data_IF_124608346947
#
_entry.id   IF_124608346947
#
_cell.length_a   1.000
_cell.length_b   1.000
_cell.length_c   1.000
_cell.angle_alpha   90.00
_cell.angle_beta   90.00
_cell.angle_gamma   90.00
#
_symmetry.space_group_name_H-M   'P 1'
#
loop_
_entity.id
_entity.type
_entity.pdbx_description
1 polymer ?
#
# COMPACT_ATOMS: atom_id res chain seq x y z
N UNK A 1 -14.93 36.89 -11.79
CA UNK A 1 -14.00 35.73 -11.93
C UNK A 1 -13.78 35.43 -10.14
N UNK A 2 -13.46 34.72 -9.58
CA UNK A 2 -13.05 34.50 -8.29
C UNK A 2 -12.27 33.29 -7.95
N UNK A 3 -11.21 33.05 -7.24
CA UNK A 3 -10.16 31.98 -7.00
C UNK A 3 -10.26 31.57 -5.59
N UNK A 4 -10.53 29.88 -5.29
CA UNK A 4 -10.23 30.06 -3.91
C UNK A 4 -9.68 28.68 -4.08
N UNK A 5 -8.74 28.45 -2.80
CA UNK A 5 -7.94 27.59 -2.30
C UNK A 5 -8.67 26.47 -1.93
N UNK A 6 -8.30 25.47 -2.55
CA UNK A 6 -9.81 24.33 -1.77
C UNK A 6 -9.00 22.75 -1.60
N UNK A 7 -9.74 21.90 -0.63
CA UNK A 7 -9.70 20.46 -0.36
C UNK A 7 -8.01 20.19 0.34
N UNK A 8 -7.54 19.71 0.45
CA UNK A 8 -6.00 19.27 0.86
C UNK A 8 -5.65 20.56 1.17
N UNK A 9 -5.10 21.34 0.68
CA UNK A 9 -4.54 22.29 1.41
C UNK A 9 -5.25 23.09 2.20
N UNK A 10 -6.16 22.96 2.33
CA UNK A 10 -6.86 24.23 3.48
C UNK A 10 -6.98 23.00 4.51
N UNK A 11 -7.46 22.23 4.29
CA UNK A 11 -7.34 20.78 5.62
C UNK A 11 -5.92 20.83 6.28
N UNK A 12 -5.22 20.49 5.37
CA UNK A 12 -3.50 20.51 5.87
C UNK A 12 -3.51 21.52 6.62
N UNK A 13 -3.29 22.64 6.08
CA UNK A 13 -3.19 24.09 6.60
C UNK A 13 -4.07 24.35 8.14
N UNK A 14 -5.21 23.84 8.05
CA UNK A 14 -5.63 23.68 9.36
C UNK A 14 -5.17 22.74 10.63
N UNK A 15 -4.86 21.55 9.98
CA UNK A 15 -4.03 20.63 11.25
C UNK A 15 -2.82 20.92 11.27
N UNK A 16 -2.63 21.97 10.83
CA UNK A 16 -0.54 22.54 11.11
C UNK A 16 0.56 21.39 10.10
N UNK A 17 0.16 21.07 9.08
CA UNK A 17 0.81 19.50 8.64
C UNK A 17 1.02 20.80 7.22
N UNK A 18 2.10 19.57 6.67
CA UNK A 18 2.52 20.57 5.62
C UNK A 18 1.75 20.69 4.28
N UNK A 19 1.81 21.68 3.87
CA UNK A 19 0.90 21.97 2.39
C UNK A 19 1.81 21.52 1.23
N UNK A 20 1.78 20.84 0.54
CA UNK A 20 2.59 20.06 -0.89
C UNK A 20 1.86 20.83 -2.37
N UNK A 21 0.41 20.04 -2.85
CA UNK A 21 0.10 20.38 -3.56
C UNK A 21 -0.89 21.34 -3.15
N UNK A 22 -1.20 22.70 -4.29
CA UNK A 22 -2.23 23.31 -4.13
C UNK A 22 -3.39 23.71 -4.96
N UNK A 23 -4.38 22.71 -4.82
CA UNK A 23 -5.84 23.05 -5.67
C UNK A 23 -6.58 24.60 -5.84
N UNK A 24 -7.16 24.97 -6.92
CA UNK A 24 -7.48 26.17 -6.85
C UNK A 24 -9.63 25.83 -7.41
N UNK A 25 -10.15 26.54 -7.36
CA UNK A 25 -11.43 26.40 -8.01
C UNK A 25 -11.78 27.74 -8.50
N UNK A 26 -11.92 28.05 -9.69
CA UNK A 26 -12.67 29.36 -10.08
C UNK A 26 -13.87 29.46 -10.55
N UNK A 27 -14.72 30.39 -9.57
CA UNK A 27 -15.96 30.29 -9.84
C UNK A 27 -16.45 32.03 -10.71
N UNK A 28 -17.26 31.77 -11.41
CA UNK A 28 -17.93 32.94 -12.98
C UNK A 28 -17.43 33.10 -13.76
N UNK A 29 -15.99 31.94 -14.08
CA UNK A 29 -15.20 32.33 -15.22
C UNK A 29 -15.28 30.99 -16.42
N UNK A 30 -15.07 31.71 -17.49
CA UNK A 30 -15.38 30.31 -18.77
C UNK A 30 -14.40 29.96 -18.83
N UNK A 31 -14.16 28.80 -20.00
CA UNK A 31 -12.71 28.02 -19.93
C UNK A 31 -11.77 29.38 -21.57
N UNK A 32 -12.43 29.99 -22.10
CA UNK A 32 -11.98 31.19 -22.99
C UNK A 32 -11.71 32.11 -22.16
N UNK A 33 -12.06 32.87 -20.88
CA UNK A 33 -11.80 33.96 -19.83
C UNK A 33 -10.44 33.25 -19.39
N UNK A 34 -10.45 32.06 -19.06
CA UNK A 34 -9.31 31.26 -18.33
C UNK A 34 -7.60 31.70 -19.33
N UNK A 35 -8.51 31.15 -20.65
CA UNK A 35 -7.07 31.40 -21.86
C UNK A 35 -6.55 32.58 -21.95
N UNK A 36 -7.55 33.13 -22.14
CA UNK A 36 -7.19 34.89 -22.30
C UNK A 36 -6.17 36.19 -21.40
N UNK A 37 -6.57 35.06 -19.73
CA UNK A 37 -6.00 35.41 -19.01
C UNK A 37 -4.49 34.53 -19.04
N UNK A 38 -4.44 33.94 -19.78
CA UNK A 38 -2.73 32.97 -19.73
C UNK A 38 -2.26 31.92 -19.27
N UNK A 39 -3.57 31.49 -18.50
CA UNK A 39 -3.65 30.07 -18.38
C UNK A 39 -3.48 28.94 -19.31
N UNK A 40 -2.88 27.32 -19.14
CA UNK A 40 -2.88 26.71 -20.51
C UNK A 40 -3.58 25.73 -19.47
N UNK A 41 -4.57 24.98 -20.48
CA UNK A 41 -5.60 23.95 -20.46
C UNK A 41 -4.57 22.78 -20.42
N UNK A 42 -4.91 21.81 -19.23
CA UNK A 42 -4.49 20.32 -19.47
C UNK A 42 -6.04 19.46 -19.27
N UNK A 43 -5.91 18.09 -19.61
CA UNK A 43 -6.35 16.99 -19.38
C UNK A 43 -7.88 17.10 -20.50
N UNK A 44 -8.14 16.28 -21.06
CA UNK A 44 -9.48 15.76 -21.78
C UNK A 44 -10.60 16.45 -21.24
N UNK A 45 -11.19 15.50 -20.16
CA UNK A 45 -12.27 15.27 -19.84
C UNK A 45 -13.13 16.43 -19.04
N UNK A 46 -11.96 17.38 -18.02
CA UNK A 46 -12.40 18.25 -17.40
C UNK A 46 -11.57 19.65 -17.58
N UNK A 47 -11.74 20.69 -18.17
CA UNK A 47 -11.07 21.72 -18.03
C UNK A 47 -10.55 22.57 -16.77
N UNK A 48 -9.24 21.45 -16.65
CA UNK A 48 -8.17 22.41 -15.38
C UNK A 48 -6.98 22.91 -16.37
N UNK A 49 -7.17 23.97 -15.70
CA UNK A 49 -5.96 25.25 -16.24
C UNK A 49 -4.83 25.02 -15.11
N UNK A 50 -3.82 25.46 -16.05
CA UNK A 50 -2.08 25.80 -15.49
C UNK A 50 -1.92 26.88 -15.06
N UNK A 51 -1.92 27.90 -13.83
CA UNK A 51 -1.53 28.75 -13.50
C UNK A 51 -0.55 29.50 -14.53
N UNK A 52 -0.35 30.73 -15.23
CA UNK A 52 0.72 31.13 -16.20
C UNK A 52 2.16 31.19 -15.07
N UNK A 53 2.06 31.55 -14.09
CA UNK A 53 3.71 31.71 -12.74
C UNK A 53 3.57 30.63 -11.89
N UNK A 54 2.59 30.34 -11.13
CA UNK A 54 2.55 29.13 -10.06
C UNK A 54 3.04 27.83 -10.59
N UNK A 55 2.30 27.90 -11.76
CA UNK A 55 1.67 26.62 -12.49
C UNK A 55 0.83 25.46 -11.31
N UNK A 56 0.09 25.81 -10.45
CA UNK A 56 -0.60 25.28 -9.99
C UNK A 56 -1.62 25.13 -10.40
N UNK A 57 -3.04 24.18 -10.12
CA UNK A 57 -3.91 24.01 -10.82
C UNK A 57 -4.78 24.53 -10.66
N UNK A 58 -5.85 25.22 -11.35
CA UNK A 58 -7.13 26.02 -11.72
C UNK A 58 -8.16 24.85 -12.54
N UNK A 59 -9.48 24.77 -11.59
CA UNK A 59 -10.60 23.91 -12.14
C UNK A 59 -11.82 24.85 -12.20
N UNK A 60 -12.64 24.99 -13.10
CA UNK A 60 -13.31 25.64 -12.64
C UNK A 60 -14.64 25.25 -11.90
N UNK A 61 -15.50 25.64 -10.93
CA UNK A 61 -16.52 25.41 -10.42
C UNK A 61 -17.07 24.65 -11.25
N UNK A 62 -17.92 23.27 -10.56
CA UNK A 62 -18.76 22.09 -11.62
C UNK A 62 -19.79 21.65 -10.69
N UNK A 63 -20.32 20.90 -11.60
CA UNK A 63 -21.23 19.58 -10.65
C UNK A 63 -21.00 18.82 -11.59
N UNK A 64 -21.53 17.42 -11.09
CA UNK A 64 -21.25 15.81 -11.40
C UNK A 64 -22.23 15.33 -11.62
N UNK A 65 -23.08 14.49 -12.52
CA UNK A 65 -23.89 13.71 -12.48
C UNK A 65 -23.72 12.61 -12.45
N UNK A 66 -24.16 11.22 -12.52
CA UNK A 66 -23.83 10.42 -12.45
C UNK A 66 -24.61 9.74 -13.74
N UNK A 67 -23.84 9.32 -14.93
CA UNK A 67 -24.58 9.21 -16.20
C UNK A 67 -24.98 7.41 -16.77
N UNK A 68 -24.09 6.54 -16.01
CA UNK A 68 -23.58 5.48 -16.23
C UNK A 68 -23.03 4.72 -14.66
N UNK A 69 -22.27 3.45 -15.14
CA UNK A 69 -21.98 3.03 -13.84
C UNK A 69 -20.59 2.79 -14.32
N UNK A 70 -19.64 3.37 -12.70
CA UNK A 70 -17.78 3.03 -13.09
C UNK A 70 -17.65 4.59 -12.95
N UNK A 71 -16.53 4.97 -13.68
CA UNK A 71 -15.76 6.15 -13.24
C UNK A 71 -16.02 6.83 -14.31
N UNK A 72 -16.20 6.27 -15.48
CA UNK A 72 -16.75 6.97 -17.08
C UNK A 72 -18.66 7.82 -16.94
N UNK A 73 -18.80 7.23 -16.08
CA UNK A 73 -20.12 7.57 -15.98
C UNK A 73 -20.74 8.73 -15.59
N UNK A 74 -19.97 9.64 -15.30
CA UNK A 74 -20.44 10.87 -15.03
C UNK A 74 -20.19 12.15 -16.36
N UNK A 75 -21.36 12.56 -16.05
CA UNK A 75 -21.55 14.21 -16.64
C UNK A 75 -21.09 14.95 -15.76
N UNK A 76 -20.30 16.12 -15.89
CA UNK A 76 -19.73 17.15 -15.32
C UNK A 76 -20.30 18.50 -16.22
N UNK A 77 -20.90 19.46 -15.36
CA UNK A 77 -21.41 20.63 -15.96
C UNK A 77 -20.39 21.92 -15.41
N UNK A 78 -19.95 22.76 -15.77
CA UNK A 78 -18.88 23.86 -15.80
C UNK A 78 -19.26 24.90 -16.42
N UNK A 79 -19.99 25.29 -15.73
CA UNK A 79 -20.48 27.15 -16.18
C UNK A 79 -20.43 28.19 -15.26
N UNK A 80 -20.68 30.07 -15.57
CA UNK A 80 -20.04 30.99 -14.66
C UNK A 80 -21.19 30.57 -13.71
N UNK A 81 -22.58 29.98 -13.89
CA UNK A 81 -23.25 30.08 -12.95
C UNK A 81 -23.31 29.13 -11.87
N UNK A 82 -22.37 28.47 -11.91
CA UNK A 82 -21.92 27.33 -10.80
C UNK A 82 -21.21 27.80 -9.63
N UNK A 83 -21.93 27.39 -8.66
CA UNK A 83 -21.58 28.24 -7.53
C UNK A 83 -20.14 27.78 -6.43
N UNK A 84 -19.38 27.80 -5.91
CA UNK A 84 -18.77 27.30 -5.12
C UNK A 84 -19.58 26.32 -4.28
N UNK A 85 -20.14 26.54 -3.24
CA UNK A 85 -20.87 25.66 -2.42
C UNK A 85 -21.21 24.64 -3.47
N UNK A 86 -21.81 24.53 -4.76
CA UNK A 86 -22.01 23.52 -5.50
C UNK A 86 -21.08 22.64 -6.35
N UNK A 87 -20.22 23.47 -5.89
CA UNK A 87 -18.43 22.58 -6.31
C UNK A 87 -18.53 21.41 -5.15
N UNK A 88 -18.59 22.30 -4.14
CA UNK A 88 -18.17 21.34 -2.63
C UNK A 88 -19.01 20.82 -2.08
N UNK A 89 -20.10 20.82 -2.93
CA UNK A 89 -21.21 20.07 -2.43
C UNK A 89 -20.85 18.20 -3.15
N UNK A 90 -20.17 18.27 -4.28
CA UNK A 90 -19.52 16.99 -4.82
C UNK A 90 -18.63 16.13 -4.49
N UNK A 91 -17.94 16.66 -3.49
CA UNK A 91 -16.65 16.29 -3.38
C UNK A 91 -16.96 15.27 -2.01
N UNK A 92 -15.92 14.06 -1.49
CA UNK A 92 -16.10 12.64 -1.26
C UNK A 92 -16.52 13.27 0.70
N UNK A 93 -15.66 14.33 1.51
CA UNK A 93 -15.37 14.42 2.67
C UNK A 93 -15.23 15.87 2.90
N UNK A 94 -16.07 16.48 4.11
CA UNK A 94 -16.47 17.43 4.61
C UNK A 94 -15.09 18.53 5.00
N UNK A 95 -13.97 17.33 5.50
CA UNK A 95 -12.95 18.19 5.64
C UNK A 95 -11.85 18.30 4.66
N UNK A 96 -12.43 18.08 3.09
CA UNK A 96 -11.59 17.99 2.04
C UNK A 96 -12.70 19.11 0.90
N UNK A 97 -14.01 19.23 1.76
CA UNK A 97 -14.99 20.38 1.21
C UNK A 97 -14.69 22.15 2.21
N UNK A 98 -13.72 22.46 2.19
CA UNK A 98 -13.17 23.56 2.71
C UNK A 98 -12.68 24.94 1.78
N UNK A 99 -12.95 25.70 1.92
CA UNK A 99 -12.15 26.62 0.48
C UNK A 99 -11.95 27.95 1.56
N UNK A 100 -10.85 28.43 0.52
CA UNK A 100 -10.06 30.02 1.45
C UNK A 100 -10.01 30.93 0.27
N UNK A 101 -10.40 31.76 0.45
CA UNK A 101 -10.60 33.44 -0.24
C UNK A 101 -9.43 33.38 -0.62
N UNK A 102 -9.04 34.89 -1.37
CA UNK A 102 -8.02 35.88 -1.30
C UNK A 102 -7.86 36.53 0.00
N UNK A 103 -8.33 36.85 0.61
CA UNK A 103 -8.20 37.28 1.86
C UNK A 103 -8.10 36.44 3.41
N UNK A 104 -8.23 35.29 2.70
CA UNK A 104 -7.28 34.05 3.67
C UNK A 104 -8.97 33.59 4.44
N UNK A 105 -9.95 33.70 3.93
CA UNK A 105 -11.27 33.61 5.12
C UNK A 105 -11.58 31.96 4.95
N UNK A 106 -11.97 31.39 5.87
CA UNK A 106 -12.31 30.24 5.13
C UNK A 106 -13.91 29.83 4.77
N UNK A 107 -13.89 29.29 4.16
CA UNK A 107 -15.57 28.91 3.72
C UNK A 107 -15.56 27.81 3.84
N UNK A 108 -16.81 27.36 4.53
CA UNK A 108 -17.43 26.07 5.10
C UNK A 108 -18.66 26.30 5.16
N UNK A 109 -18.63 25.26 4.26
CA UNK A 109 -20.68 25.27 3.75
C UNK A 109 -21.08 24.30 4.54
N UNK A 110 -20.32 23.01 4.56
CA UNK A 110 -20.90 21.85 5.16
C UNK A 110 -20.02 21.19 6.73
N UNK A 111 -19.35 21.96 7.23
CA UNK A 111 -19.35 21.80 8.78
C UNK A 111 -17.83 20.66 9.21
N UNK A 112 -16.95 21.53 8.15
CA UNK A 112 -15.92 20.67 7.50
C UNK A 112 -14.83 21.10 8.94
N UNK A 113 -14.50 22.22 9.17
CA UNK A 113 -13.54 22.97 10.83
C UNK A 113 -14.08 21.79 12.10
N UNK A 114 -15.51 21.81 12.22
CA UNK A 114 -16.41 21.26 13.17
C UNK A 114 -15.46 19.54 12.88
N UNK A 115 -15.60 18.75 12.12
CA UNK A 115 -15.01 17.55 11.87
C UNK A 115 -13.69 17.58 11.91
N UNK A 116 -12.94 18.16 11.84
CA UNK A 116 -11.44 18.72 11.74
C UNK A 116 -11.33 18.90 13.20
N UNK A 117 -11.63 19.53 13.88
CA UNK A 117 -11.71 19.45 15.48
C UNK A 117 -12.22 18.24 16.09
N UNK A 118 -12.89 17.81 15.80
CA UNK A 118 -13.76 16.57 16.41
C UNK A 118 -13.07 15.25 15.64
N UNK A 119 -11.89 15.02 14.68
CA UNK A 119 -11.03 14.47 14.24
C UNK A 119 -11.98 13.04 13.90
N UNK A 120 -13.10 13.59 12.38
CA UNK A 120 -14.22 12.75 11.89
C UNK A 120 -13.61 12.92 10.46
N UNK A 121 -13.88 11.67 10.09
CA UNK A 121 -14.11 11.90 8.53
C UNK A 121 -15.39 11.53 7.75
N UNK A 122 -16.43 12.29 7.42
CA UNK A 122 -18.14 12.63 7.29
C UNK A 122 -18.18 12.66 5.88
N UNK A 123 -18.58 12.19 5.25
CA UNK A 123 -19.16 12.36 3.67
C UNK A 123 -20.01 13.74 3.49
N UNK A 124 -19.90 14.61 2.41
CA UNK A 124 -20.31 15.97 2.80
C UNK A 124 -21.99 15.32 2.62
N UNK A 125 -22.44 14.63 1.82
CA UNK A 125 -23.98 14.80 0.93
C UNK A 125 -24.29 12.80 0.03
N UNK A 126 -25.23 12.78 0.47
CA UNK A 126 -25.94 11.59 -0.78
C UNK A 126 -24.68 11.11 -1.74
N UNK A 127 -24.39 12.00 -2.47
CA UNK A 127 -23.68 11.93 -3.77
C UNK A 127 -22.39 11.45 -3.44
N UNK A 128 -21.44 11.05 -2.24
CA UNK A 128 -21.11 10.19 -2.01
C UNK A 128 -21.04 9.00 -2.63
N UNK A 129 -22.06 8.45 -2.90
CA UNK A 129 -22.52 6.95 -3.45
C UNK A 129 -22.79 6.81 -4.50
N UNK A 130 -22.25 8.29 -5.57
CA UNK A 130 -22.46 8.42 -6.87
C UNK A 130 -20.80 7.63 -7.01
N UNK A 131 -19.81 7.87 -6.72
CA UNK A 131 -18.64 7.14 -7.24
C UNK A 131 -17.98 6.28 -5.98
N UNK A 132 -17.87 5.06 -6.49
CA UNK A 132 -17.38 3.60 -5.65
C UNK A 132 -16.25 3.75 -4.84
N UNK A 133 -15.08 4.36 -5.85
CA UNK A 133 -13.91 4.69 -5.32
C UNK A 133 -13.58 5.82 -3.81
N UNK A 134 -14.88 6.66 -3.97
CA UNK A 134 -14.60 7.25 -2.07
C UNK A 134 -14.64 6.34 -1.27
N UNK A 135 -15.16 5.10 -1.09
CA UNK A 135 -14.82 3.89 0.05
C UNK A 135 -13.07 3.50 -0.01
N UNK A 136 -12.65 3.64 -1.17
CA UNK A 136 -11.11 3.13 -0.94
C UNK A 136 -10.73 4.45 0.13
N UNK A 137 -10.78 5.87 -0.91
CA UNK A 137 -10.44 7.04 -0.54
C UNK A 137 -10.68 7.66 1.05
N UNK A 138 -11.91 6.98 1.72
CA UNK A 138 -12.12 7.31 3.08
C UNK A 138 -11.24 6.59 4.00
N UNK A 139 -10.88 5.04 3.58
CA UNK A 139 -10.06 4.13 4.43
C UNK A 139 -8.69 5.03 4.21
N UNK A 140 -7.96 5.31 2.68
CA UNK A 140 -6.81 5.83 2.90
C UNK A 140 -6.59 7.29 3.56
N UNK A 141 -7.54 7.97 3.59
CA UNK A 141 -7.32 9.00 4.62
C UNK A 141 -7.66 8.55 5.85
N UNK A 142 -8.27 7.49 6.27
CA UNK A 142 -8.52 6.77 7.80
C UNK A 142 -6.84 6.27 8.31
N UNK A 143 -6.62 5.87 7.68
CA UNK A 143 -5.03 5.44 7.27
C UNK A 143 -3.94 6.09 7.22
N UNK A 144 -4.16 7.43 6.54
CA UNK A 144 -3.07 8.70 6.57
C UNK A 144 -3.31 9.48 8.04
N UNK A 145 -4.74 9.44 8.59
CA UNK A 145 -4.31 10.24 9.71
C UNK A 145 -5.18 9.59 11.05
N UNK A 146 -4.56 8.32 11.07
CA UNK A 146 -5.17 7.38 11.62
C UNK A 146 -4.05 7.52 13.63
N UNK A 147 -2.03 8.42 13.08
CA UNK A 147 -1.64 8.60 14.25
C UNK A 147 -2.68 10.31 14.64
N UNK A 148 -3.43 11.22 14.26
CA UNK A 148 -3.64 12.17 14.66
C UNK A 148 -5.32 11.59 15.39
N UNK A 149 -5.88 10.37 15.52
CA UNK A 149 -6.89 9.91 16.47
C UNK A 149 -8.39 9.89 15.39
N UNK A 150 -7.92 10.67 14.12
CA UNK A 150 -9.29 10.48 13.35
C UNK A 150 -10.26 9.07 13.22
N UNK A 151 -11.45 8.92 13.09
CA UNK A 151 -12.47 8.22 12.57
C UNK A 151 -13.50 8.55 12.07
N UNK A 152 -14.03 7.67 11.71
CA UNK A 152 -15.27 7.72 10.17
C UNK A 152 -16.40 7.38 11.30
N UNK A 153 -17.12 8.92 10.33
CA UNK A 153 -18.35 8.82 10.99
C UNK A 153 -19.79 7.72 11.09
N UNK A 154 -20.08 7.28 12.16
CA UNK A 154 -20.69 6.16 11.87
C UNK A 154 -22.07 6.40 10.55
N UNK A 155 -22.42 7.26 10.13
CA UNK A 155 -23.42 7.50 8.86
C UNK A 155 -22.70 7.17 8.11
N UNK A 156 -21.25 7.72 8.05
CA UNK A 156 -20.14 7.29 6.40
C UNK A 156 -19.94 6.00 6.19
N UNK A 157 -19.47 5.04 7.54
CA UNK A 157 -19.50 4.12 7.70
C UNK A 157 -20.90 2.94 7.12
N UNK A 158 -21.69 3.38 7.60
CA UNK A 158 -23.27 2.61 7.15
C UNK A 158 -23.33 2.62 5.78
N UNK A 159 -22.81 4.13 5.14
CA UNK A 159 -23.38 4.33 3.83
C UNK A 159 -22.59 3.66 2.61
N UNK A 160 -20.69 3.50 3.45
CA UNK A 160 -19.77 2.77 2.06
C UNK A 160 -19.99 1.09 2.42
N UNK A 161 -20.96 0.79 3.67
CA UNK A 161 -21.64 -0.68 4.01
C UNK A 161 -22.66 -1.05 3.12
N UNK A 162 -23.52 -0.27 2.61
CA UNK A 162 -24.08 -0.05 1.67
C UNK A 162 -24.13 -0.13 0.85
N UNK A 163 -23.22 0.74 -0.09
CA UNK A 163 -21.96 0.85 -1.31
C UNK A 163 -21.91 -0.70 -1.31
N UNK A 164 -20.96 -1.47 -0.43
CA UNK A 164 -19.88 -2.59 -0.93
C UNK A 164 -21.35 -3.65 -1.11
N UNK A 165 -22.32 -3.47 -0.39
CA UNK A 165 -23.76 -4.48 -0.59
C UNK A 165 -24.10 -4.56 -1.45
N UNK A 166 -24.39 -3.69 -2.12
CA UNK A 166 -25.17 -3.17 -3.43
C UNK A 166 -24.26 -3.32 -4.35
N UNK A 167 -23.39 -4.06 -4.12
CA UNK A 167 -21.99 -4.78 -5.22
C UNK A 167 -21.67 -3.52 -6.18
N UNK A 168 -21.28 -2.40 -6.02
CA UNK A 168 -20.81 -1.18 -6.41
C UNK A 168 -19.49 -1.13 -6.47
N UNK A 169 -18.72 -1.49 -5.59
CA UNK A 169 -17.35 -2.06 -5.80
C UNK A 169 -16.66 -2.97 -6.62
N UNK A 170 -17.64 -3.37 -7.58
CA UNK A 170 -17.66 -4.47 -8.34
C UNK A 170 -16.78 -3.92 -9.80
N UNK A 171 -16.89 -2.68 -9.68
CA UNK A 171 -17.31 -1.69 -11.22
C UNK A 171 -16.18 -1.03 -11.05
N UNK A 172 -15.42 -0.97 -10.47
CA UNK A 172 -14.17 -0.23 -9.87
C UNK A 172 -13.08 -0.83 -11.16
N UNK A 173 -12.34 0.34 -11.78
CA UNK A 173 -11.28 -0.48 -12.23
C UNK A 173 -10.02 -0.67 -11.45
N UNK A 174 -9.35 -1.66 -12.14
CA UNK A 174 -8.14 -2.42 -11.32
C UNK A 174 -6.88 -1.44 -11.24
N UNK A 175 -6.64 -0.28 -12.01
CA UNK A 175 -5.66 0.91 -12.00
C UNK A 175 -6.07 1.90 -10.97
N UNK A 176 -7.18 2.23 -10.76
CA UNK A 176 -7.81 3.13 -9.23
C UNK A 176 -7.89 2.15 -8.27
N UNK A 177 -7.94 1.16 -7.85
CA UNK A 177 -8.00 0.27 -7.16
C UNK A 177 -6.47 0.34 -6.47
N UNK A 178 -5.84 -0.27 -7.52
CA UNK A 178 -4.64 -0.54 -7.10
C UNK A 178 -3.53 1.20 -6.25
N UNK A 179 -3.93 2.18 -7.07
CA UNK A 179 -3.75 3.54 -6.76
C UNK A 179 -3.81 3.90 -5.61
N UNK A 180 -4.85 3.72 -5.16
CA UNK A 180 -5.88 4.07 -3.87
C UNK A 180 -4.50 3.05 -2.94
N UNK A 181 -4.76 1.59 -3.49
CA UNK A 181 -3.88 0.63 -2.25
C UNK A 181 -2.47 1.33 -2.20
N UNK A 182 -1.53 1.52 -3.26
CA UNK A 182 -0.51 2.02 -3.02
C UNK A 182 -0.26 3.24 -2.46
N UNK A 183 -1.33 4.48 -2.50
CA UNK A 183 -0.81 5.41 -1.81
C UNK A 183 -1.15 4.99 -0.43
N UNK A 184 -2.62 4.08 0.09
CA UNK A 184 -2.62 3.55 1.07
C UNK A 184 -1.21 3.00 2.52
N UNK A 185 -0.41 2.33 0.97
CA UNK A 185 1.00 1.34 1.84
C UNK A 185 1.77 3.13 2.09
N UNK A 186 1.99 3.53 1.24
CA UNK A 186 2.93 5.10 1.71
C UNK A 186 2.45 5.77 3.41
N UNK A 187 1.33 5.51 3.65
CA UNK A 187 0.96 5.93 4.97
C UNK A 187 1.96 5.39 6.20
N UNK A 188 1.46 6.10 7.34
CA UNK A 188 2.35 5.85 8.46
C UNK A 188 1.16 4.59 9.24
N UNK A 189 -0.02 4.25 9.09
CA UNK A 189 -0.43 3.17 9.52
C UNK A 189 -1.26 2.07 8.50
N UNK A 190 -0.72 2.16 7.10
CA UNK A 190 -1.49 1.14 6.22
C UNK A 190 -2.11 0.01 6.70
N UNK A 191 -2.08 -0.49 7.46
CA UNK A 191 -3.04 -1.67 7.97
C UNK A 191 -4.63 -1.56 8.78
N UNK A 192 -4.87 0.20 8.53
CA UNK A 192 -5.94 0.57 9.11
C UNK A 192 -6.92 1.23 7.70
N UNK A 193 -6.37 1.01 6.79
CA UNK A 193 -6.80 0.88 5.47
C UNK A 193 -7.82 -0.56 5.14
N UNK A 194 -7.03 -1.01 5.26
CA UNK A 194 -7.34 -2.65 5.13
C UNK A 194 -8.30 -3.32 6.38
N UNK A 195 -8.23 -2.76 7.47
CA UNK A 195 -9.17 -2.58 8.69
C UNK A 195 -10.55 -2.10 7.85
N UNK A 196 -11.06 -0.83 7.45
CA UNK A 196 -11.54 0.09 7.43
C UNK A 196 -12.19 -0.52 6.25
N UNK A 197 -11.69 -1.21 5.11
CA UNK A 197 -12.14 -2.09 4.15
C UNK A 197 -12.92 -2.81 4.77
N UNK A 198 -12.32 -3.60 5.59
CA UNK A 198 -13.10 -5.01 5.89
C UNK A 198 -14.01 -4.81 6.79
N UNK A 199 -14.38 -3.86 7.79
CA UNK A 199 -15.07 -3.24 8.77
C UNK A 199 -16.81 -2.53 7.71
N UNK A 200 -15.98 -2.21 6.59
CA UNK A 200 -17.90 -2.12 5.31
C UNK A 200 -17.65 -3.22 4.38
N UNK A 201 -16.83 -4.61 4.74
CA UNK A 201 -16.96 -5.19 3.76
C UNK A 201 -16.39 -4.76 2.39
N UNK A 202 -16.26 -4.15 1.80
CA UNK A 202 -14.96 -3.94 0.81
C UNK A 202 -13.63 -4.55 0.76
N UNK A 203 -13.44 -5.51 1.58
CA UNK A 203 -12.20 -6.08 1.92
C UNK A 203 -12.66 -7.78 1.18
N UNK A 204 -13.13 -8.39 1.40
CA UNK A 204 -14.35 -9.47 0.63
C UNK A 204 -14.06 -9.16 -0.81
N UNK A 205 -14.51 -8.18 -1.59
CA UNK A 205 -14.70 -7.81 -2.99
C UNK A 205 -13.78 -7.68 -3.49
N UNK A 206 -12.55 -6.94 -2.93
CA UNK A 206 -11.23 -6.24 -3.39
C UNK A 206 -10.34 -7.09 -3.26
N UNK A 207 -10.30 -7.65 -1.83
CA UNK A 207 -8.89 -8.50 -1.51
C UNK A 207 -9.75 -9.71 -0.84
N UNK A 208 -10.19 -10.52 -1.28
CA UNK A 208 -10.96 -11.87 -1.03
C UNK A 208 -9.46 -12.83 -0.53
N UNK A 209 -8.66 -12.79 -1.53
CA UNK A 209 -7.45 -13.52 -0.35
C UNK A 209 -7.28 -12.99 0.91
N UNK A 210 -6.92 -11.61 1.25
CA UNK A 210 -6.69 -11.19 2.41
C UNK A 210 -7.75 -11.62 3.42
N UNK A 211 -9.24 -11.07 2.92
CA UNK A 211 -9.94 -11.39 3.63
C UNK A 211 -10.67 -13.03 4.25
N UNK A 212 -10.15 -13.51 3.05
CA UNK A 212 -10.21 -15.09 4.06
C UNK A 212 -9.31 -15.49 4.75
N UNK A 213 -7.81 -14.75 5.32
CA UNK A 213 -6.97 -14.86 6.38
C UNK A 213 -8.30 -15.04 7.89
N UNK A 214 -8.90 -14.07 7.98
CA UNK A 214 -9.74 -13.72 9.26
C UNK A 214 -10.50 -15.06 9.08
N UNK A 215 -10.40 -15.20 10.83
CA UNK A 215 -11.25 -16.47 11.43
C UNK A 215 -10.23 -18.00 10.93
N UNK A 216 -8.94 -17.81 10.38
CA UNK A 216 -8.20 -18.99 10.25
C UNK A 216 -6.80 -18.71 11.33
N UNK A 217 -6.86 -19.71 12.29
CA UNK A 217 -6.22 -19.90 13.70
C UNK A 217 -4.30 -20.37 13.23
N UNK A 218 -3.77 -19.70 13.69
CA UNK A 218 -2.29 -19.80 13.75
C UNK A 218 -1.76 -20.74 15.33
N UNK A 219 -1.06 -21.71 15.31
CA UNK A 219 -0.37 -21.95 16.64
C UNK A 219 -0.29 -20.92 17.72
N UNK A 220 -0.74 -20.95 18.69
CA UNK A 220 -0.77 -19.69 20.16
C UNK A 220 0.74 -20.01 20.19
N UNK A 221 1.11 -20.76 20.03
CA UNK A 221 2.83 -20.77 20.73
C UNK A 221 3.84 -19.88 19.70
N UNK A 222 3.25 -19.57 18.70
CA UNK A 222 4.23 -18.50 17.65
C UNK A 222 3.48 -17.71 17.17
N UNK A 223 1.99 -17.46 17.26
CA UNK A 223 1.25 -16.22 17.25
C UNK A 223 0.24 -16.29 18.05
N UNK A 224 0.44 -15.34 19.22
CA UNK A 224 -0.39 -15.22 20.92
C UNK A 224 -1.89 -14.49 20.03
N UNK A 225 -1.57 -13.99 19.13
CA UNK A 225 -3.03 -13.00 18.42
C UNK A 225 -3.60 -14.24 17.76
N UNK A 226 -3.89 -15.51 17.29
CA UNK A 226 -4.28 -16.50 17.01
C UNK A 226 -4.32 -16.52 15.45
N UNK A 227 -5.37 -15.78 15.37
CA UNK A 227 -6.18 -15.26 14.03
C UNK A 227 -4.91 -14.85 13.32
N UNK A 228 -5.11 -15.75 11.74
CA UNK A 228 -3.93 -15.09 10.51
C UNK A 228 -4.21 -14.19 10.38
N UNK A 229 -5.28 -13.46 10.15
CA UNK A 229 -5.89 -12.24 9.94
C UNK A 229 -5.43 -10.45 10.02
N UNK A 230 -5.35 -10.99 11.67
CA UNK A 230 -5.35 -10.32 12.88
C UNK A 230 -3.51 -9.94 12.47
N UNK A 231 -2.65 -11.00 12.58
CA UNK A 231 -1.50 -11.13 12.18
C UNK A 231 -0.95 -10.87 11.54
N UNK A 232 -1.46 -10.79 9.84
CA UNK A 232 -1.34 -10.45 8.26
C UNK A 232 -1.29 -8.56 8.42
N UNK A 233 -2.44 -8.08 9.20
CA UNK A 233 -2.70 -6.42 9.57
C UNK A 233 -1.07 -6.03 10.67
N UNK A 234 -1.20 -6.67 12.02
CA UNK A 234 0.28 -6.09 12.92
C UNK A 234 1.16 -6.31 12.26
N UNK A 235 1.77 -7.38 10.70
CA UNK A 235 2.90 -7.44 10.31
C UNK A 235 3.18 -6.82 9.11
N UNK A 236 1.82 -5.77 8.80
CA UNK A 236 1.77 -4.56 7.85
C UNK A 236 2.34 -3.64 8.49
N UNK A 237 1.47 -3.09 10.02
CA UNK A 237 2.23 -2.52 10.50
C UNK A 237 3.47 -2.07 10.96
N UNK A 238 4.00 -3.78 11.01
CA UNK A 238 5.62 -3.85 11.60
C UNK A 238 6.28 -3.11 10.38
N UNK A 239 6.15 -3.75 9.35
CA UNK A 239 6.83 -3.22 7.73
C UNK A 239 6.94 -2.05 8.15
N UNK A 240 5.79 -0.83 8.11
CA UNK A 240 5.64 0.33 7.53
C UNK A 240 6.46 0.82 8.81
N UNK A 241 6.97 0.10 10.41
CA UNK A 241 7.93 1.23 11.25
C UNK A 241 8.95 0.30 10.82
N UNK A 242 9.72 -0.46 9.83
CA UNK A 242 10.93 -1.07 9.51
C UNK A 242 11.45 -0.43 8.21
N UNK A 243 10.33 -0.06 7.62
CA UNK A 243 11.05 0.75 5.74
C UNK A 243 9.86 1.21 5.43
N UNK A 244 9.93 2.09 4.88
CA UNK A 244 9.13 3.37 4.00
C UNK A 244 9.05 2.70 2.20
N UNK A 245 9.66 1.25 2.18
CA UNK A 245 9.33 1.10 0.91
C UNK A 245 8.17 0.28 0.65
N UNK A 246 7.58 0.26 -0.40
CA UNK A 246 5.93 0.28 -1.02
C UNK A 246 5.97 -1.24 -0.96
N UNK A 247 7.07 -2.21 -1.58
CA UNK A 247 7.56 -3.23 -1.98
C UNK A 247 7.68 -4.15 -1.02
N UNK A 248 8.28 -3.90 0.15
CA UNK A 248 8.14 -4.09 1.64
C UNK A 248 6.76 -4.30 1.73
N UNK A 249 6.01 -3.84 2.42
CA UNK A 249 5.07 -3.50 2.52
C UNK A 249 3.89 -4.33 1.99
N UNK A 250 3.73 -3.95 0.84
CA UNK A 250 3.15 -5.07 -0.17
C UNK A 250 3.17 -6.40 -0.23
N UNK A 251 4.55 -7.29 0.08
CA UNK A 251 4.98 -8.42 0.15
C UNK A 251 4.65 -8.75 1.48
N UNK A 252 4.92 -7.93 2.77
CA UNK A 252 4.28 -8.47 4.28
C UNK A 252 3.28 -9.28 4.14
N UNK A 253 2.34 -7.92 3.79
CA UNK A 253 0.65 -8.12 4.13
C UNK A 253 0.17 -9.17 3.01
N UNK A 254 1.00 -9.65 2.06
CA UNK A 254 0.91 -10.94 1.55
C UNK A 254 1.75 -12.04 1.54
N UNK A 255 2.39 -12.33 2.72
CA UNK A 255 3.45 -13.46 3.19
C UNK A 255 2.76 -14.48 3.51
N UNK A 256 1.51 -14.97 3.81
CA UNK A 256 0.24 -15.77 4.12
C UNK A 256 -0.59 -16.00 3.71
N UNK A 257 -0.96 -15.70 2.73
CA UNK A 257 -2.09 -15.88 1.60
C UNK A 257 -2.59 -17.42 1.42
N UNK A 258 -1.63 -18.12 1.79
CA UNK A 258 -1.96 -19.48 1.07
C UNK A 258 -2.44 -20.18 2.43
N UNK A 259 -2.59 -19.70 3.61
CA UNK A 259 -2.94 -20.26 5.43
C UNK A 259 -5.03 -20.10 4.69
N UNK A 260 -5.31 -19.80 3.95
CA UNK A 260 -6.26 -19.14 3.27
C UNK A 260 -7.03 -20.09 2.99
N UNK A 261 -6.33 -21.40 2.00
CA UNK A 261 -7.14 -22.43 1.65
C UNK A 261 -6.41 -24.00 2.61
N UNK A 262 -5.97 -23.71 3.71
CA UNK A 262 -6.02 -24.68 4.61
C UNK A 262 -7.14 -25.35 4.74
N UNK A 263 -7.76 -26.58 4.50
CA UNK A 263 -8.72 -27.56 4.85
C UNK A 263 -8.90 -27.43 6.60
N UNK A 264 -10.18 -27.22 6.95
CA UNK A 264 -10.27 -26.88 8.61
C UNK A 264 -10.16 -27.77 9.55
N UNK A 265 -9.74 -29.36 9.44
CA UNK A 265 -9.36 -30.45 9.73
C UNK A 265 -8.00 -30.18 10.10
N UNK A 266 -7.13 -29.24 9.23
CA UNK A 266 -5.52 -30.03 9.72
C UNK A 266 -5.28 -28.74 10.48
N UNK A 267 -6.61 -27.52 10.60
CA UNK A 267 -6.17 -26.59 11.74
C UNK A 267 -5.64 -26.78 12.84
N UNK A 268 -4.62 -25.68 13.47
CA UNK A 268 -4.05 -24.53 13.46
C UNK A 268 -2.49 -24.72 12.26
N UNK A 269 -2.93 -26.34 11.54
CA UNK A 269 -1.39 -26.02 10.74
C UNK A 269 -1.42 -26.33 9.54
N UNK A 270 -0.38 -25.57 8.84
CA UNK A 270 -0.58 -24.69 7.11
C UNK A 270 0.82 -25.21 6.46
N UNK A 271 1.08 -26.66 6.05
CA UNK A 271 1.66 -27.64 5.26
C UNK A 271 1.23 -26.76 4.27
N UNK A 272 2.35 -26.78 3.27
CA UNK A 272 2.29 -26.03 1.74
C UNK A 272 1.58 -24.88 1.61
N UNK A 273 1.56 -23.82 2.80
CA UNK A 273 1.05 -22.73 2.52
C UNK A 273 1.89 -21.66 1.50
N UNK A 274 3.20 -21.94 1.59
CA UNK A 274 4.17 -20.95 0.81
C UNK A 274 3.87 -20.85 -0.54
N UNK A 275 4.09 -22.46 -1.67
CA UNK A 275 3.89 -22.27 -2.66
C UNK A 275 1.93 -22.19 -3.20
N UNK A 276 1.45 -22.25 -2.22
CA UNK A 276 -0.17 -22.15 -2.78
C UNK A 276 -0.35 -20.37 -2.06
N UNK A 277 0.46 -19.23 -1.49
CA UNK A 277 0.53 -18.61 -1.39
C UNK A 277 1.18 -17.45 -2.38
N UNK A 278 2.51 -18.40 -3.29
CA UNK A 278 2.52 -17.71 -4.59
C UNK A 278 1.74 -17.64 -5.75
N UNK A 279 0.32 -18.72 -5.92
CA UNK A 279 -0.25 -18.87 -6.78
C UNK A 279 -1.51 -17.29 -6.10
N UNK A 280 -1.96 -17.43 -5.02
CA UNK A 280 -2.29 -16.23 -4.54
C UNK A 280 -2.01 -14.48 -4.88
N UNK A 281 -0.46 -14.67 -4.79
CA UNK A 281 -0.27 -13.73 -5.06
C UNK A 281 -0.10 -13.38 -6.61
N UNK A 282 0.43 -14.10 -7.08
CA UNK A 282 0.12 -14.06 -9.24
C UNK A 282 -1.39 -14.07 -8.97
N UNK A 283 -2.32 -14.19 -8.67
CA UNK A 283 -4.00 -14.05 -9.19
C UNK A 283 -4.32 -12.73 -8.89
N UNK A 284 -3.87 -12.39 -7.11
CA UNK A 284 -4.24 -10.91 -7.36
C UNK A 284 -3.53 -9.65 -8.00
N UNK A 285 -2.58 -10.25 -7.95
CA UNK A 285 -1.20 -8.90 -8.42
C UNK A 285 -1.84 -8.87 -10.18
N UNK A 286 -2.24 -10.33 -10.94
CA UNK A 286 -3.26 -9.97 -12.07
C UNK A 286 -4.11 -9.47 -11.96
N UNK A 287 -5.22 -9.39 -11.33
CA UNK A 287 -6.54 -8.75 -11.23
C UNK A 287 -6.30 -7.42 -11.22
N UNK A 288 -4.98 -6.75 -10.10
CA UNK A 288 -5.38 -5.37 -9.75
C UNK A 288 -4.55 -4.84 -10.41
N UNK A 289 -3.96 -5.16 -11.23
CA UNK A 289 -2.43 -4.96 -12.38
C UNK A 289 -1.55 -4.24 -11.67
N UNK A 290 -1.26 -5.06 -10.12
CA UNK A 290 0.18 -4.73 -9.91
C UNK A 290 1.14 -4.49 -10.32
N UNK A 291 2.25 -4.09 -10.23
CA UNK A 291 3.52 -3.71 -10.97
C UNK A 291 4.58 -5.24 -10.72
N UNK A 292 4.67 -5.31 -11.88
CA UNK A 292 5.42 -7.14 -11.82
C UNK A 292 6.82 -6.77 -10.81
N UNK A 293 7.57 -5.59 -10.30
CA UNK A 293 8.43 -5.97 -9.36
C UNK A 293 8.08 -6.17 -8.17
N UNK A 294 6.88 -5.64 -8.11
CA UNK A 294 6.23 -5.71 -6.43
C UNK A 294 5.53 -7.39 -6.26
N UNK A 295 4.80 -7.73 -7.68
CA UNK A 295 4.67 -9.11 -7.57
C UNK A 295 5.48 -10.14 -7.45
N UNK A 296 7.01 -9.77 -8.07
CA UNK A 296 7.90 -10.90 -7.92
C UNK A 296 8.55 -10.78 -6.65
N UNK A 297 8.62 -9.56 -6.05
CA UNK A 297 8.85 -10.02 -4.58
C UNK A 297 7.89 -10.13 -3.58
N UNK A 298 7.08 -10.23 -3.72
CA UNK A 298 5.92 -10.93 -3.09
C UNK A 298 5.14 -12.49 -3.14
N UNK A 299 5.81 -12.86 -4.39
CA UNK A 299 5.76 -14.36 -4.27
C UNK A 299 7.33 -14.96 -3.63
N UNK A 300 8.59 -13.84 -4.01
CA UNK A 300 9.31 -14.59 -3.69
C UNK A 300 9.12 -14.76 -1.65
N UNK A 301 8.54 -14.04 -1.47
CA UNK A 301 8.47 -13.30 -0.27
C UNK A 301 6.98 -14.76 0.32
N UNK A 302 6.61 -15.01 -0.06
CA UNK A 302 5.51 -15.46 -0.08
C UNK A 302 6.03 -16.83 -0.10
N UNK A 303 7.14 -17.92 -1.08
CA UNK A 303 7.59 -19.28 -1.31
C UNK A 303 8.96 -19.40 0.26
N UNK A 304 9.44 -17.93 0.11
CA UNK A 304 10.67 -18.39 1.36
C UNK A 304 10.65 -17.29 2.84
N UNK A 305 9.76 -16.80 2.97
CA UNK A 305 9.74 -16.48 4.58
C UNK A 305 10.47 -17.49 5.73
N UNK A 306 9.43 -18.32 5.29
CA UNK A 306 9.53 -19.11 6.49
C UNK A 306 11.15 -19.96 6.27
N UNK A 307 11.58 -19.76 5.67
CA UNK A 307 13.30 -20.54 5.36
C UNK A 307 13.92 -19.62 5.87
N UNK A 308 13.64 -18.12 5.84
CA UNK A 308 14.59 -17.21 6.36
C UNK A 308 14.41 -17.06 8.18
N UNK A 309 13.23 -17.60 8.53
CA UNK A 309 13.23 -17.89 10.02
C UNK A 309 14.32 -19.06 10.64
N UNK A 310 14.56 -19.97 9.80
CA UNK A 310 15.23 -20.77 10.02
C UNK A 310 16.81 -21.27 9.76
N UNK A 311 17.41 -19.72 9.70
CA UNK A 311 18.68 -19.38 9.18
C UNK A 311 19.82 -19.72 9.66
N UNK A 312 19.93 -19.89 10.74
CA UNK A 312 20.95 -20.68 11.27
C UNK A 312 21.20 -22.05 11.68
N UNK A 313 20.07 -23.21 10.73
CA UNK A 313 20.50 -24.26 11.07
C UNK A 313 20.51 -24.53 9.16
N UNK A 314 20.52 -23.24 8.62
CA UNK A 314 20.83 -23.71 6.56
C UNK A 314 21.91 -24.00 6.51
N UNK A 315 22.10 -25.31 5.56
CA UNK A 315 23.47 -25.55 4.99
C UNK A 315 23.95 -24.65 3.97
N UNK A 316 25.25 -24.27 3.82
CA UNK A 316 25.65 -22.90 2.95
C UNK A 316 25.22 -23.43 1.73
N UNK A 317 25.10 -24.54 0.89
CA UNK A 317 24.33 -24.57 -0.15
C UNK A 317 23.38 -24.05 -0.08
N UNK A 318 22.38 -24.55 0.41
CA UNK A 318 21.19 -23.83 0.78
C UNK A 318 21.07 -22.54 0.82
N UNK A 319 21.77 -21.48 1.26
CA UNK A 319 22.34 -20.24 1.44
C UNK A 319 22.46 -19.87 0.04
N UNK A 320 23.50 -20.27 -0.60
CA UNK A 320 23.85 -20.08 -2.04
C UNK A 320 22.60 -19.57 -2.81
N UNK A 321 21.75 -21.17 -2.86
CA UNK A 321 20.56 -21.49 -3.37
C UNK A 321 19.62 -20.27 -3.61
N UNK A 322 19.59 -20.26 -1.89
CA UNK A 322 18.64 -18.90 -1.81
C UNK A 322 18.73 -17.56 -2.88
N UNK A 323 20.22 -17.33 -2.73
CA UNK A 323 20.40 -16.03 -3.05
C UNK A 323 20.15 -15.92 -5.07
N UNK A 324 20.35 -17.37 -5.60
CA UNK A 324 20.10 -17.80 -6.77
C UNK A 324 18.64 -18.00 -7.21
N UNK A 325 17.86 -18.37 -5.73
CA UNK A 325 16.39 -18.24 -6.30
C UNK A 325 15.71 -17.24 -6.26
N UNK A 326 15.92 -16.24 -5.52
CA UNK A 326 15.29 -14.76 -5.86
C UNK A 326 16.10 -13.69 -6.22
N UNK A 327 17.31 -14.06 -7.27
CA UNK A 327 17.67 -13.40 -8.64
C UNK A 327 18.70 -12.24 -8.06
N UNK A 328 19.29 -12.67 -6.70
CA UNK A 328 19.57 -11.63 -5.71
C UNK A 328 21.19 -11.04 -6.36
N UNK A 329 22.03 -12.05 -7.42
CA UNK A 329 22.75 -11.53 -7.84
C UNK A 329 22.63 -10.43 -9.17
N UNK A 330 21.24 -10.22 -9.77
CA UNK A 330 20.72 -8.94 -10.80
C UNK A 330 20.12 -8.22 -9.81
N UNK A 331 19.89 -8.27 -8.87
CA UNK A 331 18.85 -7.55 -7.87
C UNK A 331 19.10 -7.36 -6.49
N UNK A 332 20.15 -7.04 -6.40
CA UNK A 332 20.69 -7.25 -4.59
C UNK A 332 19.79 -6.91 -3.83
N UNK A 333 19.28 -5.79 -4.21
CA UNK A 333 18.09 -5.10 -3.11
C UNK A 333 17.30 -6.26 -2.49
N UNK A 334 16.94 -7.03 -3.31
CA UNK A 334 15.97 -8.12 -2.61
C UNK A 334 16.01 -8.89 -1.01
N UNK A 335 17.96 -8.89 -1.38
CA UNK A 335 18.08 -9.43 0.13
C UNK A 335 18.11 -8.61 1.43
N UNK A 336 17.77 -7.49 1.16
CA UNK A 336 17.47 -6.49 2.23
C UNK A 336 16.11 -6.33 2.51
N UNK A 337 15.23 -6.24 1.31
CA UNK A 337 13.31 -6.57 1.02
C UNK A 337 13.20 -8.08 1.71
N UNK A 338 13.73 -8.83 1.78
CA UNK A 338 13.27 -10.20 2.29
C UNK A 338 13.39 -10.26 3.49
N UNK A 339 15.23 -9.54 3.78
CA UNK A 339 15.20 -9.77 5.61
C UNK A 339 14.31 -8.91 6.43
N UNK A 340 13.85 -7.44 5.71
CA UNK A 340 13.11 -6.80 6.88
C UNK A 340 11.44 -7.53 6.60
N UNK A 341 11.44 -8.31 5.84
CA UNK A 341 9.37 -8.80 5.29
C UNK A 341 9.79 -9.52 6.68
N UNK A 342 10.84 -10.23 6.70
CA UNK A 342 10.72 -11.47 7.72
C UNK A 342 10.68 -11.05 9.00
N UNK A 343 11.68 -9.84 9.36
CA UNK A 343 11.57 -9.76 10.22
C UNK A 343 10.03 -8.79 10.94
N UNK A 344 9.19 -8.23 9.62
CA UNK A 344 8.34 -7.59 10.31
C UNK A 344 7.54 -9.04 10.40
N UNK A 345 7.44 -9.79 9.92
CA UNK A 345 6.70 -11.45 10.17
C UNK A 345 6.30 -11.35 11.59
N UNK A 346 7.96 -11.93 12.22
CA UNK A 346 8.11 -12.22 13.59
C UNK A 346 7.80 -10.92 14.44
N UNK A 347 8.39 -9.76 14.22
CA UNK A 347 8.08 -8.48 15.40
C UNK A 347 6.78 -7.96 15.17
N UNK A 348 5.99 -8.66 14.22
CA UNK A 348 4.24 -8.37 14.56
C UNK A 348 3.66 -9.85 14.64
N UNK A 349 3.99 -10.08 15.79
CA UNK A 349 3.09 -10.54 16.41
C UNK A 349 3.56 -10.16 17.89
N UNK A 350 2.26 -10.98 18.58
CA UNK A 350 1.76 -10.13 20.36
C UNK A 350 2.88 -10.40 21.16
N UNK A 351 3.51 -9.53 21.65
CA UNK A 351 4.60 -9.61 22.83
C UNK A 351 6.20 -9.65 21.99
N UNK A 352 6.04 -9.82 20.57
CA UNK A 352 7.58 -9.91 19.80
C UNK A 352 7.97 -8.38 19.27
N UNK A 353 6.72 -7.20 19.58
CA UNK A 353 7.52 -5.97 18.96
C UNK A 353 8.86 -5.68 19.30
N UNK A 354 9.76 -5.65 19.99
CA UNK A 354 10.88 -5.64 20.58
C UNK A 354 11.65 -6.52 20.30
N UNK A 355 11.06 -7.74 19.69
CA UNK A 355 12.29 -9.10 19.64
C UNK A 355 13.54 -8.70 18.68
N UNK A 356 14.72 -9.29 18.85
CA UNK A 356 15.65 -9.46 18.37
C UNK A 356 15.52 -10.08 16.91
N UNK A 357 15.77 -10.21 15.78
CA UNK A 357 15.78 -11.01 14.67
C UNK A 357 17.45 -10.74 14.32
N UNK A 358 17.79 -11.96 14.69
CA UNK A 358 19.58 -12.48 14.40
C UNK A 358 19.42 -13.19 12.87
N UNK A 359 18.47 -14.08 12.28
CA UNK A 359 18.31 -14.02 11.12
C UNK A 359 18.52 -13.24 9.94
N UNK A 360 18.12 -12.16 10.42
CA UNK A 360 18.51 -11.18 9.09
C UNK A 360 19.41 -10.53 8.83
N UNK A 361 20.08 -10.48 10.24
CA UNK A 361 22.09 -9.85 10.28
C UNK A 361 22.69 -11.16 9.79
N UNK A 362 22.27 -12.08 9.76
CA UNK A 362 23.12 -13.29 9.37
C UNK A 362 23.01 -13.92 7.90
N UNK A 363 21.28 -13.80 7.35
CA UNK A 363 21.53 -13.20 5.70
C UNK A 363 22.40 -12.27 4.97
N UNK A 364 22.28 -10.71 5.49
CA UNK A 364 22.74 -10.08 5.19
C UNK A 364 24.22 -10.27 5.24
N UNK A 365 25.17 -10.81 6.54
CA UNK A 365 26.32 -11.36 6.16
C UNK A 365 26.70 -12.10 5.32
N UNK A 366 25.70 -13.25 5.40
CA UNK A 366 26.20 -14.79 4.31
C UNK A 366 26.09 -13.67 2.74
N UNK A 367 25.19 -12.76 2.58
CA UNK A 367 25.18 -11.95 1.16
C UNK A 367 26.27 -11.32 0.88
N UNK A 368 26.97 -10.94 1.79
CA UNK A 368 28.28 -10.10 1.68
C UNK A 368 29.52 -10.83 1.38
N UNK A 369 29.65 -12.42 1.90
CA UNK A 369 30.32 -13.29 2.00
C UNK A 369 30.28 -13.55 0.55
N UNK A 370 29.03 -13.94 -0.12
CA UNK A 370 29.05 -14.96 -1.25
C UNK A 370 28.80 -13.81 -2.46
N UNK A 371 28.65 -12.70 -2.13
CA UNK A 371 28.94 -11.43 -3.48
C UNK A 371 30.34 -10.88 -3.65
N UNK A 372 31.51 -11.46 -2.72
CA UNK A 372 32.86 -10.76 -2.65
C UNK A 372 33.95 -11.78 -3.23
N UNK A 373 33.12 -12.99 -3.67
CA UNK A 373 33.83 -14.11 -4.48
C UNK A 373 33.81 -13.45 -5.78
N UNK A 374 35.40 -13.44 -6.24
CA UNK A 374 35.22 -12.53 -7.33
C UNK A 374 35.53 -13.80 -8.44
N UNK A 375 34.41 -13.09 -10.00
CA UNK A 375 33.88 -13.83 -10.65
C UNK A 375 35.26 -14.14 -11.48
N UNK A 376 36.23 -12.93 -11.35
CA UNK A 376 37.63 -13.18 -12.36
C UNK A 376 38.51 -14.12 -11.95
N UNK A 377 38.74 -14.57 -10.59
CA UNK A 377 39.49 -15.46 -10.23
C UNK A 377 38.87 -16.86 -10.83
N UNK A 378 37.63 -16.91 -11.15
CA UNK A 378 37.28 -18.56 -11.90
C UNK A 378 37.73 -18.21 -13.41
N UNK A 379 37.60 -17.21 -14.20
CA UNK A 379 38.37 -17.13 -15.51
C UNK A 379 39.61 -16.96 -15.57
N UNK A 380 40.31 -16.42 -14.72
CA UNK A 380 42.32 -16.42 -14.92
C UNK A 380 42.30 -18.27 -14.36
N UNK A 381 41.40 -18.85 -13.52
CA UNK A 381 41.56 -19.93 -13.04
C UNK A 381 41.66 -21.53 -14.59
N UNK A 382 40.83 -20.59 -15.71
CA UNK A 382 40.68 -21.57 -16.82
C UNK A 382 39.63 -22.09 -17.14
N UNK A 383 38.41 -21.56 -16.25
CA UNK A 383 37.05 -22.44 -16.19
C UNK A 383 36.20 -21.20 -17.90
N UNK A 384 35.54 -22.15 -18.51
CA UNK A 384 34.77 -21.36 -19.53
C UNK A 384 33.49 -21.91 -19.64
N UNK A 385 32.60 -20.56 -20.27
CA UNK A 385 30.86 -21.43 -20.27
C UNK A 385 30.40 -21.94 -19.26
N UNK A 386 29.56 -22.63 -18.92
CA UNK A 386 28.56 -22.84 -17.98
C UNK A 386 29.43 -23.33 -16.95
N UNK A 387 30.74 -23.67 -17.25
CA UNK A 387 31.92 -24.58 -15.98
C UNK A 387 32.43 -23.16 -14.55
N UNK A 388 32.17 -22.23 -15.68
CA UNK A 388 32.54 -20.50 -14.82
C UNK A 388 31.10 -20.17 -13.67
N UNK A 389 30.02 -20.91 -13.99
CA UNK A 389 28.50 -20.53 -13.79
C UNK A 389 28.85 -21.75 -12.08
N UNK A 390 29.32 -22.84 -12.62
CA UNK A 390 29.50 -23.97 -11.75
C UNK A 390 30.48 -23.70 -10.49
N UNK A 391 31.85 -23.23 -11.00
CA UNK A 391 33.05 -23.32 -10.10
C UNK A 391 32.40 -21.71 -8.91
N UNK A 392 32.09 -20.99 -9.73
CA UNK A 392 31.49 -19.38 -8.67
C UNK A 392 30.76 -20.43 -8.24
N UNK A 393 29.84 -20.92 -8.14
CA UNK A 393 28.86 -21.34 -6.98
C UNK A 393 29.80 -22.17 -5.89
N UNK A 394 30.32 -23.32 -6.19
CA UNK A 394 31.18 -24.18 -5.53
C UNK A 394 32.12 -23.04 -4.12
N UNK A 395 32.17 -21.82 -4.88
CA UNK A 395 33.65 -21.17 -4.37
C UNK A 395 32.35 -20.27 -3.25
N UNK A 396 31.76 -19.34 -3.80
CA UNK A 396 30.70 -18.95 -2.84
C UNK A 396 29.99 -19.94 -2.05
N UNK A 397 29.77 -21.24 -1.90
CA UNK A 397 29.24 -22.45 -0.93
C UNK A 397 30.38 -22.96 0.07
N UNK A 398 31.51 -22.61 -0.32
CA UNK A 398 32.96 -22.99 1.11
C UNK A 398 32.89 -21.73 1.26
N UNK A 399 32.92 -20.27 0.68
CA UNK A 399 33.17 -18.90 1.21
C UNK A 399 31.83 -18.60 2.68
N UNK A 400 30.96 -19.31 2.19
CA UNK A 400 29.54 -18.98 3.10
C UNK A 400 29.76 -20.10 4.02
N UNK A 401 30.32 -21.35 3.83
CA UNK A 401 30.77 -22.34 4.80
C UNK A 401 31.88 -21.98 5.91
N UNK A 402 33.11 -21.42 5.21
CA UNK A 402 33.68 -20.79 6.44
C UNK A 402 33.72 -19.97 7.41
N UNK A 403 33.20 -18.82 6.87
CA UNK A 403 32.25 -17.62 7.72
C UNK A 403 31.35 -18.21 8.72
N UNK A 404 30.31 -19.45 7.74
CA UNK A 404 29.56 -19.49 9.07
C UNK A 404 30.04 -20.28 9.97
N UNK A 405 31.18 -20.97 9.97
CA UNK A 405 31.92 -21.96 10.87
C UNK A 405 32.66 -21.08 12.02
N UNK A 406 32.65 -19.52 11.63
CA UNK A 406 33.56 -18.89 12.44
C UNK A 406 32.77 -17.83 13.38
N UNK A 407 31.22 -17.40 12.56
CA UNK A 407 30.24 -16.95 13.18
C UNK A 407 29.48 -17.33 13.81
N UNK A 408 28.77 -18.86 13.48
CA UNK A 408 27.66 -19.31 13.86
C UNK A 408 28.04 -20.82 14.27
N UNK A 409 28.96 -20.92 15.40
CA UNK A 409 28.84 -22.17 15.72
C UNK A 409 28.01 -22.99 16.44
N UNK A 410 27.19 -23.93 15.38
CA UNK A 410 26.46 -24.90 16.07
C UNK A 410 26.70 -25.42 17.38
N UNK A 411 25.89 -25.70 18.24
CA UNK A 411 25.46 -26.07 19.41
C UNK A 411 25.95 -27.31 19.43
N UNK A 412 27.60 -27.28 20.43
CA UNK A 412 28.26 -28.75 20.91
C UNK A 412 27.12 -29.80 21.30
N UNK A 413 26.71 -30.62 20.89
CA UNK A 413 25.94 -31.55 21.08
C UNK A 413 26.40 -31.97 22.60
#
# INVERSE_FOLDING_TARGET
MKSYLVGGAVRDALLGLPVKDKDWVVVGATPEEMLDAGYQQVGRDFPVFLHPKSREEYALARTERKSGSGYTGFTCYAAPDVTLEQDLLRRDLTINALAQDENGKIVDAYGGQDDLRNRLLRHVSPAFSEDPLRVLRVARFAARYAHLSFRIADETMALMTAMAEAGELEHLTPERVWKETENALTTRNPQVFFQVLRDCGALKVLFPEIDALFGVPAPAKWHPEIDTGVHTLMTLSMAAMLSPDVDVRFSTLCHDLGKGLTPKEFWPRHHGHGPAGVKLVEGLCKRLRVPNEIRDLAKLVAEFHDLIHTFPILKPATIVKLFDNIDAWRKPQRVEQIALTSEADVRGRTGFEACDYPQGRLLRKAWEVAKAVPTKDVVEAGFKGPEIREELTKRRIQAVSDWKEKHCPQPKD
#
